data_IF_442724982922
#
_entry.id   IF_442724982922
#
_cell.length_a   1.000
_cell.length_b   1.000
_cell.length_c   1.000
_cell.angle_alpha   90.00
_cell.angle_beta   90.00
_cell.angle_gamma   90.00
#
_symmetry.space_group_name_H-M   'P 1'
#
loop_
_entity.id
_entity.type
_entity.pdbx_description
1 polymer ?
#
# COMPACT_ATOMS: atom_id res chain seq x y z
N UNK A 1 10.52 38.40 -13.74
CA UNK A 1 11.25 37.84 -11.89
C UNK A 1 10.78 36.32 -12.13
N UNK A 2 9.98 35.64 -12.17
CA UNK A 2 8.89 34.38 -12.25
C UNK A 2 9.78 33.58 -12.96
N UNK A 3 10.13 33.77 -14.09
CA UNK A 3 10.97 32.68 -15.26
C UNK A 3 12.43 32.49 -14.84
N UNK A 4 13.05 33.12 -14.29
CA UNK A 4 14.18 32.63 -13.94
C UNK A 4 14.17 31.94 -12.44
N UNK A 5 13.18 32.45 -11.78
CA UNK A 5 13.09 31.37 -10.29
C UNK A 5 13.03 30.00 -11.12
N UNK A 6 11.88 29.62 -12.07
CA UNK A 6 11.44 28.66 -12.26
C UNK A 6 12.01 27.81 -13.34
N UNK A 7 13.14 28.61 -14.33
CA UNK A 7 14.34 27.91 -14.48
C UNK A 7 14.92 27.51 -13.81
N UNK A 8 15.53 28.04 -12.74
CA UNK A 8 16.68 27.53 -11.99
C UNK A 8 15.68 26.41 -11.02
N UNK A 9 14.25 26.99 -10.59
CA UNK A 9 13.74 25.16 -9.69
C UNK A 9 13.49 24.46 -10.93
N UNK A 10 13.89 24.32 -11.91
CA UNK A 10 13.38 23.19 -12.95
C UNK A 10 15.43 22.42 -13.02
N UNK A 11 16.15 23.38 -12.90
CA UNK A 11 17.21 23.17 -12.58
C UNK A 11 17.72 21.91 -11.84
N UNK A 12 17.57 22.52 -10.77
CA UNK A 12 17.89 21.79 -9.25
C UNK A 12 17.05 20.69 -9.54
N UNK A 13 15.75 20.74 -9.68
CA UNK A 13 14.85 19.08 -10.11
C UNK A 13 15.67 18.09 -10.91
N UNK A 14 16.27 19.14 -11.97
CA UNK A 14 16.97 18.08 -13.08
C UNK A 14 18.43 17.80 -12.23
N UNK A 15 18.99 18.28 -11.52
CA UNK A 15 20.09 18.01 -10.88
C UNK A 15 20.30 16.76 -10.05
N UNK A 16 18.89 17.08 -9.09
CA UNK A 16 18.50 15.94 -8.17
C UNK A 16 17.88 14.62 -9.07
N UNK A 17 17.58 14.81 -9.96
CA UNK A 17 17.39 13.59 -10.88
C UNK A 17 17.96 12.98 -11.00
N UNK A 18 18.82 13.82 -12.42
CA UNK A 18 20.41 12.63 -12.78
C UNK A 18 21.54 12.64 -11.84
N UNK A 19 21.47 13.12 -10.30
CA UNK A 19 22.44 12.62 -9.43
C UNK A 19 21.71 11.07 -9.00
N UNK A 20 20.77 11.14 -8.53
CA UNK A 20 19.79 9.91 -7.65
C UNK A 20 19.90 8.62 -8.74
N UNK A 21 20.30 9.44 -10.04
CA UNK A 21 19.79 8.25 -10.75
C UNK A 21 21.11 7.26 -11.24
N UNK A 22 22.41 7.90 -10.72
CA UNK A 22 24.01 7.28 -10.20
C UNK A 22 23.92 6.68 -8.68
N UNK A 23 22.56 6.91 -8.25
CA UNK A 23 23.25 6.51 -6.41
C UNK A 23 22.26 5.20 -6.61
N UNK A 24 20.79 5.28 -7.45
CA UNK A 24 20.14 4.20 -7.21
C UNK A 24 20.20 3.35 -8.15
N UNK A 25 20.95 2.84 -8.86
CA UNK A 25 21.00 1.79 -10.31
C UNK A 25 19.81 1.73 -10.97
N UNK A 26 18.97 2.89 -11.01
CA UNK A 26 17.93 2.74 -11.66
C UNK A 26 17.75 2.10 -12.95
N UNK A 27 17.13 1.14 -13.12
CA UNK A 27 16.96 0.58 -15.14
C UNK A 27 16.89 1.77 -15.63
N UNK A 28 17.33 0.98 -16.57
CA UNK A 28 16.68 2.08 -18.24
C UNK A 28 15.39 2.06 -18.75
N UNK A 29 14.73 1.23 -18.02
CA UNK A 29 13.47 0.66 -18.35
C UNK A 29 12.59 1.82 -17.81
N UNK A 30 13.17 2.29 -16.02
CA UNK A 30 12.12 3.53 -15.63
C UNK A 30 12.03 4.38 -16.57
N UNK A 31 13.04 5.26 -17.14
CA UNK A 31 12.97 6.09 -17.93
C UNK A 31 12.37 6.28 -19.40
N UNK A 32 12.61 4.68 -20.23
CA UNK A 32 11.78 4.52 -21.23
C UNK A 32 9.75 5.06 -20.48
N UNK A 33 9.98 3.73 -19.60
CA UNK A 33 8.51 4.14 -19.47
C UNK A 33 7.83 5.40 -18.80
N UNK A 34 8.82 5.90 -18.15
CA UNK A 34 8.25 7.66 -17.61
C UNK A 34 8.27 8.85 -18.80
N UNK A 35 9.10 8.47 -19.97
CA UNK A 35 8.75 9.81 -20.80
C UNK A 35 7.55 8.90 -21.70
N UNK A 36 7.47 8.49 -21.74
CA UNK A 36 6.42 7.21 -22.67
C UNK A 36 4.77 7.76 -21.53
N UNK A 37 4.77 7.81 -20.81
CA UNK A 37 3.76 8.14 -19.44
C UNK A 37 3.75 10.14 -19.42
N UNK A 38 4.77 10.80 -19.54
CA UNK A 38 4.78 11.84 -19.64
C UNK A 38 4.17 12.46 -20.83
N UNK A 39 4.40 12.09 -21.90
CA UNK A 39 3.87 12.11 -23.17
C UNK A 39 2.39 11.87 -23.52
N UNK A 40 1.91 10.57 -22.67
CA UNK A 40 0.53 10.21 -23.22
C UNK A 40 0.12 11.03 -21.75
N UNK A 41 0.52 11.43 -20.85
CA UNK A 41 -0.51 12.62 -19.75
C UNK A 41 0.03 13.87 -20.56
N UNK A 42 0.49 14.19 -21.26
CA UNK A 42 0.42 15.60 -21.91
C UNK A 42 -1.03 15.23 -22.59
N UNK A 43 -0.64 14.57 -23.51
CA UNK A 43 -1.43 14.13 -24.78
C UNK A 43 -2.81 14.03 -24.35
N UNK A 44 -3.27 13.53 -22.93
CA UNK A 44 -4.90 13.73 -22.53
C UNK A 44 -5.11 14.91 -21.95
N UNK A 45 -4.10 15.51 -21.23
CA UNK A 45 -4.40 16.71 -20.20
C UNK A 45 -4.71 17.95 -21.61
N UNK A 46 -3.67 18.15 -22.59
CA UNK A 46 -4.26 18.71 -23.59
C UNK A 46 -5.02 19.15 -24.94
N UNK A 47 -5.35 17.42 -25.16
CA UNK A 47 -7.02 17.21 -25.44
C UNK A 47 -8.27 17.37 -24.83
N UNK A 48 -7.88 17.95 -23.84
CA UNK A 48 -9.14 18.20 -22.66
C UNK A 48 -9.53 17.25 -21.75
N UNK A 49 -8.70 16.14 -21.34
CA UNK A 49 -8.68 15.22 -20.55
C UNK A 49 -9.79 14.35 -19.98
N UNK A 50 -10.69 15.14 -19.33
CA UNK A 50 -11.93 14.07 -19.01
C UNK A 50 -13.16 14.70 -19.27
N UNK A 51 -13.16 15.80 -20.63
CA UNK A 51 -14.18 16.25 -20.96
C UNK A 51 -14.63 15.69 -22.18
N UNK A 52 -13.86 14.74 -22.68
CA UNK A 52 -14.70 13.81 -23.89
C UNK A 52 -14.18 12.38 -23.21
N UNK A 53 -15.37 11.75 -23.85
CA UNK A 53 -14.63 9.95 -22.96
C UNK A 53 -13.81 9.35 -23.89
N UNK A 54 -13.69 9.64 -25.41
CA UNK A 54 -12.42 9.28 -26.30
C UNK A 54 -10.92 9.69 -25.77
N UNK A 55 -10.85 10.41 -25.04
CA UNK A 55 -9.17 10.67 -24.17
C UNK A 55 -8.80 9.81 -23.47
N UNK A 56 -9.78 8.73 -23.11
CA UNK A 56 -9.17 7.62 -22.22
C UNK A 56 -8.11 6.79 -22.83
N UNK A 57 -8.26 6.70 -24.19
CA UNK A 57 -7.29 6.03 -24.94
C UNK A 57 -5.55 6.67 -24.59
N UNK A 58 -5.68 7.25 -24.72
CA UNK A 58 -4.48 8.04 -24.03
C UNK A 58 -4.01 8.08 -22.38
N UNK A 59 -4.92 8.14 -21.64
CA UNK A 59 -4.97 8.35 -20.60
C UNK A 59 -4.59 6.27 -19.91
N UNK A 60 -4.81 5.44 -20.44
CA UNK A 60 -4.54 4.43 -20.42
C UNK A 60 -3.08 3.96 -20.53
N UNK A 61 -2.59 3.83 -21.60
CA UNK A 61 -0.75 3.75 -21.57
C UNK A 61 -0.28 4.91 -20.66
N UNK A 62 -0.49 5.95 -20.50
CA UNK A 62 -0.04 6.71 -19.49
C UNK A 62 0.03 6.74 -18.04
N UNK A 63 -1.15 5.90 -17.67
CA UNK A 63 -1.14 5.10 -15.97
C UNK A 63 -0.16 4.00 -16.13
N UNK A 64 -0.63 3.41 -17.44
CA UNK A 64 0.72 1.90 -17.22
C UNK A 64 1.77 2.14 -16.83
N UNK A 65 2.33 2.90 -17.94
CA UNK A 65 3.45 3.28 -18.06
C UNK A 65 3.66 3.97 -16.50
N UNK A 66 3.44 4.85 -16.20
CA UNK A 66 3.57 5.67 -15.20
C UNK A 66 4.08 4.23 -13.88
N UNK A 67 3.23 3.71 -14.10
CA UNK A 67 3.10 2.86 -12.82
C UNK A 67 3.95 1.63 -12.87
N UNK A 68 4.07 1.61 -14.32
CA UNK A 68 5.33 0.59 -14.35
C UNK A 68 6.77 1.11 -14.32
N UNK A 69 6.97 1.93 -14.22
CA UNK A 69 8.28 3.18 -14.04
C UNK A 69 8.32 2.82 -12.45
N UNK A 70 6.99 3.68 -11.95
CA UNK A 70 7.51 3.39 -10.25
C UNK A 70 7.89 1.92 -9.73
N UNK A 71 7.11 1.05 -10.67
CA UNK A 71 7.44 -0.25 -10.16
C UNK A 71 9.37 -0.53 -10.15
N UNK A 72 9.58 -0.31 -11.39
CA UNK A 72 10.74 -0.82 -11.85
C UNK A 72 12.03 0.01 -10.38
N UNK A 73 11.34 1.40 -10.35
CA UNK A 73 12.64 1.88 -9.31
C UNK A 73 12.21 1.49 -8.35
N UNK A 74 10.73 1.00 -7.68
CA UNK A 74 10.42 0.38 -6.41
C UNK A 74 11.58 -1.00 -6.30
N UNK A 75 11.70 -1.99 -7.05
CA UNK A 75 12.28 -3.06 -7.44
C UNK A 75 13.68 -3.10 -7.34
N UNK A 76 14.41 -2.06 -7.55
CA UNK A 76 15.65 -1.23 -7.66
C UNK A 76 15.97 -0.86 -6.25
N UNK A 77 15.52 -0.44 -5.66
CA UNK A 77 14.94 0.41 -4.48
C UNK A 77 15.12 -0.74 -3.57
N UNK A 78 14.50 -1.66 -3.49
CA UNK A 78 13.71 -2.87 -2.46
C UNK A 78 15.14 -4.15 -2.67
N UNK A 79 15.43 -4.66 -3.79
CA UNK A 79 16.23 -5.80 -4.02
C UNK A 79 17.62 -5.21 -3.48
N UNK A 80 18.39 -3.93 -3.46
CA UNK A 80 19.12 -3.37 -2.43
C UNK A 80 19.27 -3.91 -1.15
N UNK A 81 17.92 -4.46 -0.41
CA UNK A 81 17.98 -4.66 0.97
C UNK A 81 17.94 -6.46 1.10
N UNK A 82 18.71 -7.00 0.50
CA UNK A 82 19.38 -7.99 0.60
C UNK A 82 18.15 -9.32 1.07
N UNK A 83 17.17 -8.92 1.45
CA UNK A 83 16.23 -9.65 2.07
C UNK A 83 14.91 -10.51 0.87
N UNK A 84 15.25 -9.92 -0.08
CA UNK A 84 14.17 -10.61 -1.48
C UNK A 84 14.64 -10.72 -2.69
N UNK A 85 14.20 -11.78 -3.55
CA UNK A 85 15.24 -12.25 -4.72
C UNK A 85 14.37 -11.14 -5.65
N UNK A 86 14.81 -10.80 -6.93
CA UNK A 86 14.32 -9.77 -7.46
C UNK A 86 12.69 -10.66 -8.29
N UNK A 87 12.70 -11.85 -8.28
CA UNK A 87 11.64 -12.26 -9.20
C UNK A 87 10.46 -12.27 -8.17
N UNK A 88 10.55 -12.63 -7.17
CA UNK A 88 9.90 -12.84 -6.45
C UNK A 88 9.20 -11.37 -5.88
N UNK A 89 9.84 -10.41 -5.65
CA UNK A 89 9.64 -8.65 -5.95
C UNK A 89 8.54 -8.36 -7.02
N UNK A 90 9.21 -8.89 -8.03
CA UNK A 90 8.38 -8.50 -9.87
C UNK A 90 7.11 -9.13 -9.58
N UNK A 91 7.30 -10.50 -9.22
CA UNK A 91 5.42 -11.20 -8.95
C UNK A 91 4.81 -10.38 -7.93
N UNK A 92 5.18 -9.82 -6.98
CA UNK A 92 3.99 -9.03 -6.32
C UNK A 92 4.01 -7.60 -7.23
N UNK A 93 4.64 -6.72 -7.24
CA UNK A 93 5.08 -5.36 -7.07
C UNK A 93 4.01 -5.21 -8.84
N UNK A 94 5.00 -5.67 -9.82
CA UNK A 94 4.14 -5.68 -11.21
C UNK A 94 2.41 -5.59 -11.40
N UNK A 95 2.13 -6.78 -10.66
CA UNK A 95 0.35 -7.28 -11.13
C UNK A 95 -0.27 -5.74 -9.71
N UNK A 96 0.66 -5.06 -8.85
CA UNK A 96 0.00 -4.13 -7.92
C UNK A 96 -0.11 -3.21 -8.71
N UNK A 97 1.38 -2.51 -9.19
CA UNK A 97 1.46 -1.90 -10.18
C UNK A 97 0.11 -1.61 -11.31
N UNK A 98 -0.13 -2.65 -12.38
CA UNK A 98 -0.64 -2.25 -13.07
C UNK A 98 -2.42 -2.40 -12.38
N UNK A 99 -2.31 -3.05 -11.38
CA UNK A 99 -3.89 -2.60 -10.71
C UNK A 99 -4.04 -1.52 -10.25
N UNK A 100 -3.18 -0.84 -9.90
CA UNK A 100 -3.20 0.85 -9.47
C UNK A 100 -3.30 1.83 -10.23
N UNK A 101 -2.31 1.75 -11.97
CA UNK A 101 -2.97 1.94 -13.07
C UNK A 101 -4.48 2.00 -13.40
N UNK A 102 -4.93 0.96 -13.21
CA UNK A 102 -6.54 0.58 -13.65
C UNK A 102 -7.60 1.57 -12.57
N UNK A 103 -6.61 1.39 -11.26
CA UNK A 103 -7.47 2.83 -10.38
C UNK A 103 -7.24 3.79 -10.45
N UNK A 104 -6.03 4.72 -11.08
CA UNK A 104 -5.95 5.80 -11.51
C UNK A 104 -6.57 6.30 -12.69
N UNK A 105 -6.89 5.17 -13.89
CA UNK A 105 -7.41 5.22 -15.04
C UNK A 105 -9.01 5.55 -14.26
N UNK A 106 -10.05 4.88 -13.39
CA UNK A 106 -11.27 5.26 -12.79
C UNK A 106 -11.15 6.18 -11.84
N UNK A 107 -10.21 6.76 -11.24
CA UNK A 107 -10.18 8.23 -10.52
C UNK A 107 -10.16 9.78 -11.21
N UNK A 108 -9.01 9.38 -12.46
CA UNK A 108 -9.27 11.00 -13.81
C UNK A 108 -10.07 10.85 -14.66
N UNK A 109 -10.76 9.50 -15.20
CA UNK A 109 -11.89 9.71 -15.77
C UNK A 109 -12.76 9.04 -16.02
N UNK A 110 -13.33 7.62 -15.53
CA UNK A 110 -14.15 6.60 -15.92
C UNK A 110 -15.31 6.78 -14.42
N UNK A 111 -14.90 7.27 -13.24
CA UNK A 111 -15.49 7.72 -12.20
C UNK A 111 -16.51 8.75 -13.16
N UNK A 112 -15.96 10.50 -13.80
CA UNK A 112 -16.76 11.44 -14.31
C UNK A 112 -17.96 10.73 -15.15
N UNK A 113 -17.69 9.40 -15.91
CA UNK A 113 -18.85 8.90 -17.00
C UNK A 113 -19.86 7.67 -15.83
N UNK A 114 -19.51 7.44 -15.05
CA UNK A 114 -19.98 6.83 -14.05
C UNK A 114 -19.78 4.92 -14.19
N UNK A 115 -18.84 5.15 -15.21
CA UNK A 115 -18.31 3.65 -15.57
C UNK A 115 -17.33 3.20 -14.66
N UNK A 116 -17.60 2.25 -14.59
CA UNK A 116 -17.50 1.11 -13.06
C UNK A 116 -15.77 0.04 -14.24
N UNK A 117 -16.03 0.07 -15.32
CA UNK A 117 -14.96 -1.32 -15.82
C UNK A 117 -13.62 -1.38 -15.39
N UNK A 118 -12.95 -0.56 -15.12
CA UNK A 118 -11.35 -0.38 -14.87
C UNK A 118 -11.31 -0.83 -13.25
N UNK A 119 -12.44 -0.95 -12.28
CA UNK A 119 -12.59 -1.42 -11.67
C UNK A 119 -12.71 -3.66 -11.21
N UNK A 120 -12.99 -3.56 -12.20
CA UNK A 120 -12.70 -5.02 -13.15
C UNK A 120 -11.15 -5.88 -12.80
N UNK A 121 -10.04 -5.04 -13.80
CA UNK A 121 -9.23 -5.45 -13.81
C UNK A 121 -8.13 -5.00 -12.34
N UNK A 122 -8.61 -4.01 -11.87
CA UNK A 122 -7.81 -3.51 -10.61
C UNK A 122 -8.01 -4.69 -9.73
N UNK A 123 -9.20 -5.01 -9.86
CA UNK A 123 -9.72 -6.08 -8.90
C UNK A 123 -9.17 -7.50 -9.00
N UNK A 124 -9.06 -7.91 -10.46
CA UNK A 124 -8.00 -9.10 -10.36
C UNK A 124 -6.80 -8.72 -10.21
N UNK A 125 -6.17 -7.85 -11.08
CA UNK A 125 -4.94 -7.93 -10.49
C UNK A 125 -4.15 -7.36 -9.16
N UNK A 126 -5.47 -7.00 -8.44
CA UNK A 126 -5.25 -6.67 -6.31
C UNK A 126 -5.20 -8.01 -5.88
N UNK A 127 -6.29 -9.19 -6.53
CA UNK A 127 -5.95 -10.70 -6.26
C UNK A 127 -4.89 -11.18 -6.40
N UNK A 128 -4.18 -11.47 -8.12
CA UNK A 128 -3.23 -11.54 -8.20
C UNK A 128 -1.91 -11.28 -7.00
N UNK A 129 -1.75 -9.98 -6.76
CA UNK A 129 -0.80 -9.65 -6.07
C UNK A 129 -1.08 -10.05 -4.87
N UNK A 130 -2.55 -10.40 -4.77
CA UNK A 130 -2.23 -11.15 -3.25
C UNK A 130 -2.25 -12.33 -3.00
N UNK A 131 -2.23 -13.62 -4.03
CA UNK A 131 -1.36 -14.81 -4.22
C UNK A 131 -0.17 -14.39 -4.15
N UNK A 132 0.33 -13.66 -5.18
CA UNK A 132 1.71 -13.73 -5.60
C UNK A 132 2.09 -13.42 -3.70
N UNK A 133 1.92 -12.79 -3.02
CA UNK A 133 2.38 -12.01 -1.94
C UNK A 133 2.45 -13.39 -1.02
N UNK A 134 1.38 -14.53 -1.18
CA UNK A 134 0.99 -15.77 0.09
C UNK A 134 2.08 -16.67 -0.63
N UNK A 135 2.58 -16.48 -1.72
CA UNK A 135 3.83 -17.81 -2.19
C UNK A 135 5.31 -17.12 -1.45
N UNK A 136 5.65 -15.86 -2.26
CA UNK A 136 6.43 -15.12 -1.43
C UNK A 136 7.28 -14.97 -0.30
N UNK A 137 5.32 -14.63 0.60
CA UNK A 137 5.26 -14.92 1.88
C UNK A 137 5.00 -16.20 2.59
N UNK A 138 5.25 -17.22 2.89
CA UNK A 138 4.13 -18.54 3.08
C UNK A 138 4.06 -18.03 4.66
N UNK A 139 2.90 -17.88 4.31
CA UNK A 139 2.10 -18.11 5.26
C UNK A 139 1.99 -18.82 6.62
N UNK A 140 2.82 -20.07 6.40
CA UNK A 140 3.11 -21.00 7.02
C UNK A 140 4.28 -20.55 7.89
N UNK A 141 5.38 -19.71 8.04
CA UNK A 141 6.35 -19.41 8.55
C UNK A 141 5.83 -18.64 9.50
N UNK A 142 4.78 -17.91 9.19
CA UNK A 142 3.73 -16.95 10.42
C UNK A 142 2.82 -16.87 11.12
N UNK A 143 2.41 -18.42 10.90
CA UNK A 143 1.67 -19.37 11.84
C UNK A 143 2.00 -19.63 12.91
N UNK A 144 3.60 -19.53 13.68
CA UNK A 144 3.88 -19.94 14.41
C UNK A 144 3.67 -18.69 15.43
N UNK A 145 4.42 -17.52 14.40
CA UNK A 145 4.13 -15.99 15.20
C UNK A 145 2.65 -15.52 15.51
N UNK A 146 1.83 -16.01 14.48
CA UNK A 146 -0.11 -15.47 14.77
C UNK A 146 -0.14 -16.74 16.20
N UNK A 147 -0.05 -17.93 16.44
CA UNK A 147 -0.16 -18.80 17.17
C UNK A 147 0.61 -18.49 18.83
N UNK A 148 1.63 -17.51 18.60
CA UNK A 148 2.23 -17.32 20.04
C UNK A 148 1.75 -15.73 19.95
N UNK A 149 1.34 -15.05 19.35
CA UNK A 149 0.67 -13.73 19.85
C UNK A 149 -0.93 -14.02 20.03
N UNK A 150 -1.59 -15.10 19.51
CA UNK A 150 -2.97 -15.98 20.29
C UNK A 150 -2.78 -16.14 21.59
N UNK A 151 -1.73 -17.14 21.89
CA UNK A 151 -1.75 -17.73 22.74
C UNK A 151 -1.51 -16.72 24.30
N UNK A 152 -0.49 -15.71 23.92
CA UNK A 152 0.09 -14.62 24.50
C UNK A 152 -1.58 -14.08 25.04
N UNK A 153 -2.59 -13.45 23.85
CA UNK A 153 -3.03 -12.58 24.38
C UNK A 153 -4.65 -13.45 25.08
N UNK A 154 -4.43 -14.50 25.07
CA UNK A 154 -5.67 -15.51 25.49
C UNK A 154 -4.65 -15.54 26.89
N UNK A 155 -3.76 -15.54 27.22
CA UNK A 155 -2.87 -15.76 28.73
C UNK A 155 -3.32 -14.28 29.32
N UNK A 156 -3.13 -13.20 28.80
CA UNK A 156 -3.96 -11.87 28.94
C UNK A 156 -5.25 -11.70 29.61
N UNK A 157 -6.04 -11.83 29.04
CA UNK A 157 -7.55 -12.13 29.35
C UNK A 157 -7.66 -12.73 30.23
N UNK A 158 -7.08 -14.35 30.35
CA UNK A 158 -7.74 -15.11 31.59
C UNK A 158 -6.83 -14.36 32.71
N UNK A 159 -5.80 -13.98 32.77
CA UNK A 159 -5.23 -13.47 33.97
C UNK A 159 -6.39 -12.11 34.36
N UNK A 160 -6.63 -11.59 33.11
CA UNK A 160 -7.97 -10.62 33.78
C UNK A 160 -8.78 -11.16 34.25
N UNK A 161 -9.66 -11.79 33.73
CA UNK A 161 -10.79 -12.20 34.05
C UNK A 161 -10.52 -13.21 35.67
N UNK A 162 -9.19 -13.71 35.82
CA UNK A 162 -8.87 -14.18 37.71
C UNK A 162 -8.81 -13.37 37.94
N UNK A 163 -8.86 -12.20 37.70
CA UNK A 163 -8.16 -10.68 38.75
C UNK A 163 -9.70 -10.38 39.18
N UNK A 164 -10.43 -10.12 38.17
CA UNK A 164 -12.03 -9.77 38.76
C UNK A 164 -12.59 -10.61 39.44
N UNK A 165 -12.56 -11.97 39.21
CA UNK A 165 -13.05 -12.68 39.98
C UNK A 165 -12.72 -13.21 41.49
N UNK A 166 -12.03 -12.58 41.43
CA UNK A 166 -10.82 -13.15 43.08
C UNK A 166 -11.31 -11.73 44.06
N UNK A 167 -11.31 -10.18 43.12
CA UNK A 167 -11.77 -9.34 43.86
C UNK A 167 -13.43 -9.41 44.55
N UNK A 168 -14.28 -10.23 43.41
CA UNK A 168 -15.76 -10.29 44.07
C UNK A 168 -16.11 -10.88 45.33
N UNK A 169 -14.93 -12.07 45.01
CA UNK A 169 -15.14 -13.45 45.93
C UNK A 169 -14.71 -12.43 47.67
N UNK A 170 -13.39 -11.89 47.30
CA UNK A 170 -12.98 -11.20 48.39
C UNK A 170 -14.79 -10.08 49.16
N UNK A 171 -14.67 -9.20 48.48
CA UNK A 171 -15.84 -8.58 49.00
C UNK A 171 -17.10 -8.94 49.48
N UNK A 172 -17.56 -10.24 48.95
CA UNK A 172 -18.99 -10.65 49.14
C UNK A 172 -18.49 -11.08 50.79
N UNK A 173 -17.37 -11.76 51.14
CA UNK A 173 -16.75 -12.50 52.24
C UNK A 173 -16.47 -11.30 53.24
N UNK A 174 -15.97 -10.42 52.92
CA UNK A 174 -16.24 -9.05 53.91
C UNK A 174 -17.63 -8.54 54.32
N UNK A 175 -18.68 -8.45 53.12
CA UNK A 175 -19.89 -7.89 53.67
C UNK A 175 -20.56 -8.82 54.37
N UNK A 176 -20.66 -10.15 54.37
CA UNK A 176 -21.36 -11.10 55.21
C UNK A 176 -20.52 -10.93 56.09
N UNK A 177 -19.44 -10.69 56.24
CA UNK A 177 -18.75 -10.73 57.91
C UNK A 177 -19.52 -9.70 58.27
N UNK A 178 -19.61 -7.94 57.66
CA UNK A 178 -19.62 -7.10 58.92
C UNK A 178 -21.47 -7.29 59.14
N UNK A 179 -22.16 -7.87 58.30
CA UNK A 179 -23.47 -7.71 58.09
C UNK A 179 -23.63 -8.70 59.50
N UNK A 180 -22.84 -9.54 59.74
CA UNK A 180 -23.07 -10.65 61.10
C UNK A 180 -22.52 -10.19 62.18
N UNK A 181 -21.61 -8.58 62.49
CA UNK A 181 -21.10 -8.18 63.76
C UNK A 181 -22.37 -7.15 63.96
N UNK A 182 -23.01 -6.50 62.79
CA UNK A 182 -24.22 -5.24 62.99
C UNK A 182 -25.23 -5.78 63.58
N UNK A 183 -25.13 -6.99 63.59
CA UNK A 183 -26.72 -7.45 63.94
C UNK A 183 -26.74 -8.33 66.02
N UNK A 184 -25.68 -8.21 66.41
CA UNK A 184 -24.84 -8.39 67.95
C UNK A 184 -25.00 -7.36 68.53
N UNK A 185 -25.43 -6.02 68.22
CA UNK A 185 -25.66 -5.63 69.28
C UNK A 185 -26.73 -4.80 69.38
#
# INVERSE_FOLDING_TARGET
>A
MKTKLFLGISLVFLGIFLYSTRLLQVSEDFFYFLIISIVFFGIYFFRGGKEKSSNIGFLIPASICFMLALSTMGISILSNFSMFRVGDLEDIIIPFAIGTAFFLIYLFHTSHYNSKWPLYPMAGLYFATLMSSIEVFPVENFIPIILIIAGLFLIIISLTNKRSNKQQSSQEKEEVIDLRQNNTN
#
